data_IF_718817635208
#
_entry.id   IF_718817635208
#
_cell.length_a   1.000
_cell.length_b   1.000
_cell.length_c   1.000
_cell.angle_alpha   90.00
_cell.angle_beta   90.00
_cell.angle_gamma   90.00
#
_symmetry.space_group_name_H-M   'P 1'
#
loop_
_entity.id
_entity.type
_entity.pdbx_description
1 polymer ?
#
# COMPACT_ATOMS: atom_id res chain seq x y z
N UNK A 1 -6.47 -0.11 -30.19
CA UNK A 1 -7.50 -0.60 -28.91
C UNK A 1 -9.04 -1.47 -29.24
N UNK A 2 -8.43 -2.19 -28.43
CA UNK A 2 -9.60 -3.82 -28.57
C UNK A 2 -10.47 -3.30 -27.60
N UNK A 3 -11.97 -3.26 -27.55
CA UNK A 3 -13.21 -3.63 -26.77
C UNK A 3 -13.78 -5.30 -26.97
N UNK A 4 -13.70 -5.58 -25.79
CA UNK A 4 -14.12 -7.02 -25.74
C UNK A 4 -15.50 -6.68 -24.98
N UNK A 5 -16.67 -6.83 -25.39
CA UNK A 5 -17.93 -7.29 -25.53
C UNK A 5 -18.03 -8.71 -25.19
N UNK A 6 -18.63 -8.69 -23.29
CA UNK A 6 -18.68 -10.27 -22.35
C UNK A 6 -19.78 -10.01 -21.70
N UNK A 7 -20.75 -11.52 -22.16
CA UNK A 7 -21.78 -11.38 -21.17
C UNK A 7 -21.72 -11.40 -19.90
N UNK A 8 -22.33 -10.05 -19.26
CA UNK A 8 -22.68 -9.77 -18.21
C UNK A 8 -22.97 -10.52 -17.23
N UNK A 9 -23.79 -11.97 -17.61
CA UNK A 9 -24.24 -12.83 -16.53
C UNK A 9 -22.89 -13.48 -16.33
N UNK A 10 -21.80 -13.64 -16.64
CA UNK A 10 -20.68 -14.09 -15.80
C UNK A 10 -19.69 -13.66 -15.31
N UNK A 11 -19.69 -12.46 -15.12
CA UNK A 11 -18.59 -11.85 -14.20
C UNK A 11 -19.77 -11.36 -12.44
N UNK A 12 -19.51 -11.91 -11.85
CA UNK A 12 -19.79 -12.15 -10.48
C UNK A 12 -18.54 -10.51 -9.48
N UNK A 13 -19.23 -9.66 -9.48
CA UNK A 13 -18.33 -8.63 -9.01
C UNK A 13 -17.75 -9.37 -7.69
N UNK A 14 -17.37 -9.31 -6.58
CA UNK A 14 -16.70 -10.24 -5.40
C UNK A 14 -15.83 -9.12 -4.95
N UNK A 15 -16.81 -8.35 -4.02
CA UNK A 15 -16.79 -7.56 -3.34
C UNK A 15 -15.28 -8.01 -2.23
N UNK A 16 -14.02 -7.75 -2.52
CA UNK A 16 -13.45 -8.31 -1.05
C UNK A 16 -14.15 -7.76 0.32
N UNK A 17 -14.31 -9.13 0.84
CA UNK A 17 -14.85 -8.81 2.18
C UNK A 17 -13.88 -7.94 3.49
N UNK A 18 -14.78 -6.51 3.56
CA UNK A 18 -14.64 -5.84 4.22
C UNK A 18 -14.39 -5.60 5.57
N UNK A 19 -15.20 -7.44 6.31
CA UNK A 19 -15.04 -7.35 7.32
C UNK A 19 -13.96 -7.69 8.77
N UNK A 20 -13.36 -6.82 8.80
CA UNK A 20 -12.22 -6.35 9.95
C UNK A 20 -12.97 -6.99 11.41
N UNK A 21 -11.93 -8.24 11.28
CA UNK A 21 -12.76 -8.56 12.95
C UNK A 21 -11.57 -7.97 13.83
N UNK A 22 -12.83 -7.79 15.00
CA UNK A 22 -12.48 -7.01 16.33
C UNK A 22 -11.20 -7.25 16.86
N UNK A 23 -10.65 -8.61 16.73
CA UNK A 23 -9.38 -8.65 16.88
C UNK A 23 -8.25 -8.28 16.32
N UNK A 24 -8.12 -8.08 15.43
CA UNK A 24 -7.48 -7.35 14.32
C UNK A 24 -7.53 -5.68 14.45
N UNK A 25 -8.32 -5.04 14.89
CA UNK A 25 -8.59 -3.70 15.12
C UNK A 25 -7.32 -3.21 16.31
N UNK A 26 -7.05 -3.71 17.04
CA UNK A 26 -6.12 -3.25 17.94
C UNK A 26 -4.86 -2.86 16.92
N UNK A 27 -4.18 -4.10 15.89
CA UNK A 27 -3.15 -3.75 14.93
C UNK A 27 -2.98 -2.63 14.07
N UNK A 28 -4.48 -2.77 13.53
CA UNK A 28 -4.84 -1.23 12.34
C UNK A 28 -4.79 -0.40 12.95
N UNK A 29 -5.05 0.06 14.00
CA UNK A 29 -5.12 1.19 14.82
C UNK A 29 -3.72 1.32 14.58
N UNK A 30 -2.89 0.96 15.26
CA UNK A 30 -1.29 0.98 15.99
C UNK A 30 -1.33 1.40 14.66
N UNK A 31 -0.73 0.76 13.70
CA UNK A 31 -0.29 0.83 12.05
C UNK A 31 -0.65 1.94 11.49
N UNK A 32 -1.60 2.03 11.86
CA UNK A 32 -2.63 3.79 10.90
C UNK A 32 -2.27 4.91 11.83
N UNK A 33 -1.88 4.81 13.22
CA UNK A 33 -1.42 5.50 13.53
C UNK A 33 0.42 6.15 12.85
N UNK A 34 0.90 5.09 13.11
CA UNK A 34 2.59 5.38 12.18
C UNK A 34 2.28 5.64 11.03
N UNK A 35 1.25 5.10 10.30
CA UNK A 35 0.84 5.85 8.82
C UNK A 35 0.43 7.62 8.79
N UNK A 36 -0.41 7.59 10.30
CA UNK A 36 -0.77 9.15 10.18
C UNK A 36 0.77 10.07 9.99
N UNK A 37 1.55 9.35 10.79
CA UNK A 37 2.62 10.10 11.49
C UNK A 37 3.99 10.03 9.88
N UNK A 38 3.77 9.13 9.08
CA UNK A 38 4.83 9.12 8.08
C UNK A 38 4.33 9.86 6.89
N UNK A 39 2.83 10.38 6.61
CA UNK A 39 2.60 10.50 5.33
C UNK A 39 2.25 12.03 5.67
N UNK A 40 2.60 12.87 4.89
CA UNK A 40 2.83 14.41 5.35
C UNK A 40 1.48 14.83 4.84
N UNK A 41 0.44 16.26 4.99
CA UNK A 41 -0.70 16.99 4.28
C UNK A 41 0.12 16.98 2.89
N UNK A 42 -1.15 17.25 1.92
CA UNK A 42 -0.73 17.44 0.79
C UNK A 42 0.24 16.01 -0.13
N UNK A 43 0.24 15.27 0.61
CA UNK A 43 0.92 13.99 -0.16
C UNK A 43 -0.43 13.31 -1.25
N UNK A 44 0.41 12.93 -2.22
CA UNK A 44 -0.15 11.93 -3.51
C UNK A 44 -0.04 10.31 -2.84
N UNK A 45 -0.67 9.79 -2.87
CA UNK A 45 -0.87 8.25 -2.00
C UNK A 45 -1.05 7.54 -3.25
N UNK A 46 -0.78 5.77 -3.31
CA UNK A 46 -0.85 4.98 -3.40
C UNK A 46 -0.92 3.93 -2.49
N UNK A 47 -1.85 3.51 -2.75
CA UNK A 47 -2.36 2.38 -1.89
C UNK A 47 -2.41 0.95 -2.08
N UNK A 48 -1.47 -0.26 -1.44
CA UNK A 48 -1.96 -1.79 -2.12
C UNK A 48 -3.16 -1.84 -1.84
N UNK A 49 -3.50 -3.50 -2.36
CA UNK A 49 -4.84 -4.14 -1.70
C UNK A 49 -4.75 -4.58 -0.81
N UNK A 50 -5.23 -5.00 -0.20
CA UNK A 50 -5.51 -5.81 1.39
C UNK A 50 -6.34 -5.34 2.50
N UNK A 51 -6.83 -5.99 3.48
CA UNK A 51 -7.52 -5.63 4.76
C UNK A 51 -6.81 -4.47 5.61
N UNK A 52 -5.57 -4.91 5.49
CA UNK A 52 -4.57 -4.16 6.46
C UNK A 52 -3.95 -2.71 6.32
N UNK A 53 -4.23 -2.60 4.91
CA UNK A 53 -3.93 -1.03 4.33
C UNK A 53 -5.64 -0.21 4.49
N UNK A 54 -6.09 -0.84 3.66
CA UNK A 54 -8.14 -0.32 4.04
C UNK A 54 -8.25 0.31 5.29
N UNK A 55 -8.00 -0.90 6.48
CA UNK A 55 -8.30 -0.52 7.96
C UNK A 55 -7.45 0.60 8.59
N UNK A 56 -5.89 0.67 8.17
CA UNK A 56 -4.96 1.98 8.48
C UNK A 56 -5.30 3.14 8.05
N UNK A 57 -5.81 2.97 6.79
CA UNK A 57 -6.03 4.14 6.01
C UNK A 57 -7.22 5.25 6.68
N UNK A 58 -8.17 4.42 7.50
CA UNK A 58 -9.24 4.99 8.03
C UNK A 58 -8.35 5.94 9.06
N UNK A 59 -7.45 5.57 9.61
CA UNK A 59 -6.89 6.53 10.60
C UNK A 59 -6.08 8.00 9.98
N UNK A 60 -6.22 7.92 8.25
CA UNK A 60 -5.95 9.28 7.95
C UNK A 60 -6.60 10.77 7.91
N UNK A 61 -8.22 10.38 8.90
CA UNK A 61 -8.68 11.16 8.44
C UNK A 61 -8.62 12.97 9.14
N UNK A 62 -7.52 12.66 9.85
CA UNK A 62 -6.60 14.08 10.21
C UNK A 62 -5.78 14.98 9.48
N UNK A 63 -5.53 14.31 8.39
CA UNK A 63 -5.23 14.25 7.50
C UNK A 63 -5.46 15.70 6.31
N UNK A 64 -4.74 16.61 5.56
CA UNK A 64 -5.26 17.58 4.85
C UNK A 64 -4.93 17.53 3.28
N UNK A 65 -5.98 17.48 2.52
CA UNK A 65 -5.78 17.89 0.48
C UNK A 65 -4.77 17.02 0.31
N UNK A 66 -4.76 15.51 0.75
CA UNK A 66 -4.07 14.67 0.34
C UNK A 66 -4.28 14.21 -1.55
N UNK A 67 -3.71 13.77 -2.48
CA UNK A 67 -4.15 13.35 -3.42
C UNK A 67 -3.75 12.11 -3.93
N UNK A 68 -4.88 11.62 -4.93
CA UNK A 68 -4.35 9.69 -5.16
C UNK A 68 -4.05 9.55 -6.79
N UNK A 69 -2.64 9.00 -6.65
CA UNK A 69 -2.50 8.62 -7.74
C UNK A 69 -2.09 6.84 -7.82
N UNK A 70 -2.67 5.48 -7.83
CA UNK A 70 -2.99 4.74 -7.22
C UNK A 70 -2.98 3.26 -8.45
N UNK A 71 -2.67 2.02 -8.09
CA UNK A 71 -2.81 0.89 -9.18
C UNK A 71 -4.31 0.48 -8.93
N UNK A 72 -4.85 0.46 -7.75
CA UNK A 72 -6.05 -0.33 -7.73
C UNK A 72 -6.92 1.06 -6.66
N UNK A 73 -8.19 1.52 -7.08
CA UNK A 73 -9.29 2.61 -6.24
C UNK A 73 -10.45 1.53 -5.57
N UNK A 74 -10.28 1.74 -4.16
CA UNK A 74 -10.89 1.28 -3.32
C UNK A 74 -12.27 1.99 -2.50
N UNK A 75 -12.95 1.02 -1.22
CA UNK A 75 -13.80 2.08 -0.58
C UNK A 75 -13.50 3.06 0.23
N UNK A 76 -12.08 2.87 1.10
CA UNK A 76 -11.65 3.65 1.51
C UNK A 76 -11.07 5.14 1.18
N UNK A 77 -11.11 4.96 -0.15
CA UNK A 77 -10.31 6.02 -0.84
C UNK A 77 -11.38 7.25 -1.27
N UNK A 78 -12.63 6.10 -1.91
CA UNK A 78 -13.83 7.09 -1.69
C UNK A 78 -13.98 7.76 -0.74
N UNK A 79 -14.43 7.01 0.58
CA UNK A 79 -14.90 7.62 1.78
C UNK A 79 -13.93 8.73 2.42
N UNK A 80 -12.01 8.46 1.99
CA UNK A 80 -11.45 9.77 2.75
C UNK A 80 -11.99 10.75 1.67
N UNK A 81 -12.14 10.52 0.02
CA UNK A 81 -12.74 11.66 -0.87
C UNK A 81 -13.82 12.16 -0.12
N UNK A 82 -15.15 11.67 0.50
CA UNK A 82 -16.14 12.03 0.41
C UNK A 82 -16.30 13.24 1.77
N UNK A 83 -15.42 12.45 2.60
CA UNK A 83 -14.87 13.15 4.27
C UNK A 83 -14.36 14.32 4.36
N UNK A 84 -13.31 14.66 2.30
CA UNK A 84 -12.84 15.90 2.30
C UNK A 84 -11.35 15.86 2.80
N UNK A 85 -10.58 14.64 2.95
CA UNK A 85 -9.52 14.36 3.19
C UNK A 85 -8.56 14.06 1.73
N UNK A 86 -9.38 13.85 1.09
CA UNK A 86 -8.78 13.44 -0.46
C UNK A 86 -9.34 14.59 -1.40
N UNK A 87 -8.85 15.65 -1.79
CA UNK A 87 -8.90 17.03 -2.66
C UNK A 87 -8.20 16.74 -3.98
N UNK A 88 -6.91 15.97 -4.09
CA UNK A 88 -6.51 16.10 -4.75
C UNK A 88 -5.95 17.87 -5.65
N UNK A 89 -5.87 18.46 -5.12
CA UNK A 89 -6.06 19.75 -5.30
C UNK A 89 -4.20 20.50 -5.61
N UNK A 90 -3.81 19.50 -4.84
CA UNK A 90 -2.09 19.92 -4.54
C UNK A 90 -1.34 18.65 -5.42
N UNK A 91 -1.82 17.58 -6.03
CA UNK A 91 -1.37 17.12 -7.34
C UNK A 91 -0.31 17.56 -8.44
N UNK A 92 1.12 17.41 -8.71
CA UNK A 92 1.32 18.18 -9.58
C UNK A 92 0.57 17.91 -11.25
N UNK A 93 0.29 16.39 -11.22
CA UNK A 93 -0.50 15.82 -12.69
C UNK A 93 -2.36 15.57 -12.51
N UNK A 94 -3.15 16.25 -12.88
CA UNK A 94 -4.32 15.51 -12.93
C UNK A 94 -5.05 15.97 -11.67
N UNK A 95 -4.72 17.53 -11.29
CA UNK A 95 -5.10 18.25 -10.05
C UNK A 95 -6.62 18.00 -10.32
N UNK A 96 -7.49 18.04 -8.61
CA UNK A 96 -8.73 17.54 -8.92
C UNK A 96 -9.15 16.33 -8.95
N UNK A 97 -8.32 15.35 -9.37
CA UNK A 97 -9.08 14.05 -9.55
C UNK A 97 -7.94 12.79 -9.45
N UNK A 98 -8.56 12.28 -9.06
CA UNK A 98 -8.13 10.63 -8.18
C UNK A 98 -7.94 9.40 -9.34
N UNK A 99 -6.40 9.28 -9.94
CA UNK A 99 -6.22 8.59 -11.05
C UNK A 99 -5.71 7.02 -10.77
N UNK A 100 -6.37 5.85 -11.52
CA UNK A 100 -5.90 4.61 -11.04
C UNK A 100 -6.34 3.80 -11.95
N UNK A 101 -5.94 2.73 -12.44
CA UNK A 101 -6.11 1.91 -13.34
C UNK A 101 -7.01 0.66 -13.56
N UNK A 102 -7.35 0.45 -12.26
CA UNK A 102 -8.12 -0.66 -11.55
C UNK A 102 -9.00 -0.43 -10.66
N UNK A 103 -10.30 -0.79 -10.39
CA UNK A 103 -11.32 -0.70 -8.59
C UNK A 103 -11.63 -2.11 -8.27
N UNK A 104 -11.03 -2.14 -7.33
CA UNK A 104 -12.15 -3.48 -6.07
C UNK A 104 -12.55 -2.60 -4.87
N UNK A 105 -13.86 -3.46 -5.11
CA UNK A 105 -14.76 -2.60 -3.66
C UNK A 105 -16.38 -3.07 -3.78
N UNK A 106 -17.12 -2.19 -2.82
CA UNK A 106 -17.96 -2.64 -2.93
C UNK A 106 -19.11 -2.37 -4.19
N UNK A 107 -20.41 -2.14 -4.61
CA UNK A 107 -21.44 -1.83 -4.94
C UNK A 107 -21.44 -0.46 -5.05
N UNK A 108 -21.52 0.10 -3.98
CA UNK A 108 -21.50 1.88 -3.55
C UNK A 108 -20.37 2.34 -4.19
N UNK A 109 -19.38 1.90 -4.32
CA UNK A 109 -17.83 2.54 -4.78
C UNK A 109 -18.54 2.46 -6.16
N UNK A 110 -19.17 1.00 -7.00
CA UNK A 110 -19.18 1.36 -8.37
C UNK A 110 -20.33 2.71 -8.91
N UNK A 111 -21.08 2.59 -8.07
CA UNK A 111 -22.11 3.54 -8.52
C UNK A 111 -21.45 5.29 -7.77
N UNK A 112 -20.83 5.16 -6.89
CA UNK A 112 -20.13 6.31 -6.44
C UNK A 112 -19.04 7.21 -7.97
N UNK A 113 -18.71 5.85 -8.90
CA UNK A 113 -17.92 6.10 -9.74
C UNK A 113 -18.33 6.41 -10.91
N UNK A 114 -19.72 5.88 -11.18
CA UNK A 114 -20.49 6.20 -12.40
C UNK A 114 -20.79 7.79 -12.71
N UNK A 115 -19.97 8.57 -13.46
CA UNK A 115 -20.29 10.03 -14.39
C UNK A 115 -19.42 10.62 -13.34
N UNK A 116 -18.61 10.40 -12.34
CA UNK A 116 -17.39 10.80 -11.10
C UNK A 116 -16.88 11.72 -12.01
N UNK A 117 -16.77 13.26 -11.87
CA UNK A 117 -15.75 13.88 -12.89
C UNK A 117 -14.78 13.69 -12.06
N UNK A 118 -14.46 13.60 -10.73
CA UNK A 118 -13.06 13.94 -9.64
C UNK A 118 -12.28 12.10 -9.77
N UNK A 119 -13.06 11.62 -10.40
CA UNK A 119 -11.87 10.54 -11.30
C UNK A 119 -11.65 10.61 -12.15
N UNK A 120 -10.10 9.44 -12.63
CA UNK A 120 -10.53 9.37 -13.83
C UNK A 120 -9.31 8.28 -13.52
N UNK A 121 -10.13 6.84 -14.79
CA UNK A 121 -9.24 5.36 -14.74
C UNK A 121 -9.02 5.65 -16.17
N UNK A 122 -7.51 4.97 -15.97
CA UNK A 122 -6.79 5.21 -17.31
C UNK A 122 -5.69 3.71 -16.99
N UNK A 123 -5.25 3.86 -18.46
CA UNK A 123 -4.84 2.33 -18.47
C UNK A 123 -3.54 2.04 -17.95
N UNK A 124 -2.97 0.79 -17.53
CA UNK A 124 -1.65 0.85 -16.67
C UNK A 124 -0.30 1.01 -17.30
N UNK A 125 -0.12 1.35 -18.50
CA UNK A 125 1.18 1.47 -19.12
C UNK A 125 1.24 3.28 -18.61
N UNK A 126 -0.07 4.02 -18.36
CA UNK A 126 -0.40 5.49 -17.81
C UNK A 126 -0.07 5.98 -16.38
N UNK A 127 -0.51 4.95 -15.81
CA UNK A 127 -0.72 4.96 -14.41
C UNK A 127 0.52 4.11 -13.90
N UNK A 128 0.89 3.19 -14.44
CA UNK A 128 2.10 2.70 -13.65
C UNK A 128 3.41 3.20 -13.80
N UNK A 129 3.46 4.42 -14.84
CA UNK A 129 4.76 4.61 -15.12
C UNK A 129 5.53 5.34 -14.49
N UNK A 130 6.91 5.03 -14.18
CA UNK A 130 7.51 5.44 -12.93
C UNK A 130 7.40 6.80 -13.01
N UNK A 131 8.09 7.56 -14.14
CA UNK A 131 8.15 8.80 -14.62
C UNK A 131 6.83 9.72 -14.04
N UNK A 132 6.00 9.32 -14.42
CA UNK A 132 4.84 10.21 -13.90
C UNK A 132 4.19 9.74 -12.73
N UNK A 133 4.60 8.88 -11.81
CA UNK A 133 4.57 8.52 -10.30
C UNK A 133 5.27 9.64 -9.51
N UNK A 134 7.12 9.47 -10.12
CA UNK A 134 7.80 10.16 -9.69
C UNK A 134 7.82 11.79 -9.71
N UNK A 135 6.54 12.18 -10.13
CA UNK A 135 6.63 14.05 -10.45
C UNK A 135 5.54 14.02 -9.73
N UNK A 136 4.78 13.35 -8.94
CA UNK A 136 3.66 13.38 -8.37
C UNK A 136 4.31 14.48 -6.98
N UNK A 137 3.85 15.33 -6.61
CA UNK A 137 3.81 16.30 -5.06
C UNK A 137 3.81 14.69 -3.58
N UNK A 138 4.66 14.95 -3.22
CA UNK A 138 4.77 14.51 -1.81
C UNK A 138 4.71 12.52 -2.29
N UNK A 139 5.16 12.05 -3.32
CA UNK A 139 4.66 10.69 -3.60
C UNK A 139 4.57 10.07 -2.43
N UNK A 140 3.78 9.14 -1.74
CA UNK A 140 4.17 7.79 -0.85
C UNK A 140 3.22 7.08 -1.14
N UNK A 141 4.14 6.13 -1.76
CA UNK A 141 3.85 4.48 -1.95
C UNK A 141 3.67 3.96 -0.82
N UNK A 142 2.22 3.09 -0.52
CA UNK A 142 2.12 2.07 0.96
C UNK A 142 1.61 0.83 0.74
N UNK A 143 2.51 -0.38 0.34
CA UNK A 143 2.30 -1.60 0.01
C UNK A 143 2.27 -2.54 0.97
N UNK A 144 1.53 -3.62 0.98
CA UNK A 144 1.87 -4.81 1.58
C UNK A 144 2.63 -5.82 1.64
N UNK A 145 3.35 -6.30 2.57
CA UNK A 145 4.11 -7.29 2.27
C UNK A 145 3.64 -8.87 3.09
N UNK A 146 4.07 -9.90 2.48
CA UNK A 146 3.52 -11.28 3.36
C UNK A 146 4.71 -11.59 4.51
N UNK A 147 5.38 -10.95 4.03
CA UNK A 147 7.44 -11.11 5.00
C UNK A 147 8.40 -10.28 4.08
N UNK A 148 9.09 -9.84 5.46
CA UNK A 148 10.39 -8.97 5.33
C UNK A 148 11.58 -9.41 6.19
N UNK A 149 12.88 -9.21 5.40
CA UNK A 149 13.88 -10.07 5.68
C UNK A 149 14.75 -8.94 6.42
N UNK A 150 16.15 -9.15 7.28
CA UNK A 150 16.86 -8.29 8.46
C UNK A 150 17.81 -7.52 7.04
N UNK A 151 17.68 -7.60 5.71
CA UNK A 151 17.88 -7.13 4.76
C UNK A 151 17.34 -5.70 4.28
N UNK A 152 15.88 -5.86 4.87
CA UNK A 152 14.76 -4.82 4.44
C UNK A 152 14.12 -5.41 3.12
N UNK A 153 14.52 -6.46 2.54
CA UNK A 153 13.85 -6.93 1.16
C UNK A 153 12.07 -7.76 1.29
N UNK A 154 11.34 -7.10 0.33
CA UNK A 154 9.82 -7.69 0.45
C UNK A 154 9.17 -8.60 0.25
N UNK A 155 8.46 -9.94 0.03
CA UNK A 155 8.02 -10.75 -0.67
C UNK A 155 6.40 -9.70 -0.11
N UNK A 156 5.93 -9.92 -1.32
CA UNK A 156 4.25 -9.56 -1.27
C UNK A 156 3.62 -10.69 -2.08
N UNK A 157 4.12 -11.52 -3.03
CA UNK A 157 3.52 -12.07 -3.88
C UNK A 157 3.11 -13.97 -3.68
N UNK A 158 4.04 -14.14 -2.57
CA UNK A 158 4.59 -15.54 -2.33
C UNK A 158 4.15 -16.10 -1.20
N UNK A 159 3.17 -16.94 -0.68
CA UNK A 159 2.70 -17.62 0.60
C UNK A 159 2.65 -19.00 0.91
N UNK A 160 3.48 -19.98 1.75
CA UNK A 160 3.93 -21.44 1.91
C UNK A 160 4.22 -22.19 1.09
N UNK A 161 5.41 -21.76 -0.02
CA UNK A 161 5.85 -22.38 -1.23
C UNK A 161 4.84 -22.30 -2.40
N UNK A 162 4.17 -21.15 -2.47
CA UNK A 162 3.14 -21.16 -3.24
C UNK A 162 2.90 -19.49 -3.92
N UNK A 163 2.71 -19.23 -5.49
CA UNK A 163 2.47 -18.26 -5.58
C UNK A 163 1.24 -18.03 -5.61
N UNK A 164 0.70 -16.86 -4.68
CA UNK A 164 -0.88 -16.30 -4.52
C UNK A 164 -1.06 -15.27 -5.63
N UNK A 165 -0.28 -14.30 -5.52
CA UNK A 165 -0.66 -13.42 -6.65
C UNK A 165 0.28 -13.00 -7.59
N UNK A 166 0.03 -12.03 -8.33
CA UNK A 166 1.05 -10.97 -9.01
C UNK A 166 1.96 -10.26 -8.59
N UNK A 167 2.91 -9.95 -8.66
CA UNK A 167 3.44 -8.47 -8.23
C UNK A 167 3.04 -6.90 -8.03
N UNK A 168 1.82 -6.97 -9.57
CA UNK A 168 1.64 -5.76 -9.88
C UNK A 168 2.48 -4.54 -9.31
N UNK A 169 2.13 -3.26 -9.59
CA UNK A 169 2.84 -2.29 -9.54
C UNK A 169 3.45 -1.66 -8.52
N UNK A 170 3.62 -2.57 -7.32
CA UNK A 170 4.50 -2.28 -6.33
C UNK A 170 5.93 -1.64 -6.87
N UNK A 171 6.45 -2.25 -7.41
CA UNK A 171 7.95 -2.00 -8.25
C UNK A 171 7.79 -0.41 -8.64
N UNK A 172 7.09 0.01 -9.25
CA UNK A 172 6.83 0.79 -10.03
C UNK A 172 6.50 2.02 -9.25
N UNK A 173 5.76 1.91 -7.73
CA UNK A 173 5.42 2.87 -7.16
C UNK A 173 6.78 3.04 -6.36
N UNK A 174 7.01 2.00 -5.55
CA UNK A 174 8.10 2.36 -4.67
C UNK A 174 9.48 2.74 -5.29
N UNK A 175 9.90 1.96 -6.71
CA UNK A 175 11.11 2.97 -7.18
C UNK A 175 10.64 4.71 -7.62
N UNK A 176 10.01 4.56 -7.96
CA UNK A 176 9.27 6.24 -8.19
C UNK A 176 9.30 7.16 -6.48
N UNK A 177 8.26 6.66 -5.73
CA UNK A 177 8.46 6.85 -4.46
C UNK A 177 9.83 7.37 -3.86
N UNK A 178 10.92 6.35 -4.35
CA UNK A 178 11.95 6.53 -3.69
C UNK A 178 13.13 7.33 -4.35
N UNK A 179 12.56 7.85 -5.42
CA UNK A 179 13.20 8.76 -6.23
C UNK A 179 12.57 10.44 -6.30
N UNK A 180 11.86 10.37 -5.85
CA UNK A 180 10.50 11.40 -5.37
C UNK A 180 11.78 12.54 -3.92
N UNK A 181 11.78 13.88 -4.07
CA UNK A 181 12.68 14.03 -2.93
C UNK A 181 11.70 14.16 -1.87
N UNK A 182 10.67 14.13 -1.47
CA UNK A 182 9.95 14.40 -0.44
C UNK A 182 9.25 12.99 -0.68
N UNK A 183 8.85 11.88 -1.37
CA UNK A 183 8.40 10.59 -1.86
C UNK A 183 9.20 9.81 -0.42
N UNK A 184 7.86 8.76 -0.34
CA UNK A 184 8.22 7.55 0.72
C UNK A 184 7.72 6.25 -0.23
N UNK A 185 8.42 5.40 0.16
CA UNK A 185 8.40 3.69 0.06
C UNK A 185 7.91 3.27 1.30
N UNK A 186 6.65 2.63 1.66
CA UNK A 186 6.64 2.55 2.95
C UNK A 186 5.77 0.83 2.70
N UNK A 187 6.50 0.15 3.01
CA UNK A 187 5.97 -1.32 3.48
C UNK A 187 5.29 -1.54 4.75
N UNK A 188 4.06 -2.46 4.56
CA UNK A 188 3.46 -2.49 5.70
C UNK A 188 3.00 -3.96 5.75
N UNK A 189 3.26 -4.45 7.53
CA UNK A 189 2.84 -5.74 7.23
C UNK A 189 2.57 -5.61 9.21
N UNK A 190 1.70 -6.67 9.15
CA UNK A 190 1.35 -7.52 10.58
C UNK A 190 2.89 -7.85 11.29
N UNK A 191 3.50 -8.04 12.47
CA UNK A 191 4.75 -8.16 12.78
C UNK A 191 4.91 -9.71 12.82
N UNK A 192 3.05 -10.46 12.98
CA UNK A 192 3.34 -11.92 13.49
C UNK A 192 1.91 -12.54 12.43
N UNK A 193 2.28 -14.11 12.44
CA UNK A 193 0.90 -14.52 11.57
C UNK A 193 0.10 -14.79 12.36
N UNK A 194 -1.54 -14.75 11.91
CA UNK A 194 -2.38 -14.65 12.78
C UNK A 194 -2.90 -15.75 13.58
N UNK A 195 -2.46 -17.01 13.54
CA UNK A 195 -2.20 -17.68 14.50
C UNK A 195 -1.22 -18.03 15.75
N UNK A 196 -0.24 -16.58 15.58
CA UNK A 196 0.85 -16.22 16.60
C UNK A 196 1.95 -17.35 16.67
N UNK A 197 1.98 -17.79 15.59
CA UNK A 197 3.08 -19.33 15.28
C UNK A 197 4.57 -18.42 14.79
N UNK A 198 4.46 -17.66 13.76
CA UNK A 198 5.46 -17.02 12.86
C UNK A 198 5.98 -15.83 13.14
N UNK A 199 6.86 -15.52 12.74
CA UNK A 199 7.38 -13.87 12.38
C UNK A 199 6.96 -13.51 11.47
N UNK A 200 7.14 -12.21 10.66
CA UNK A 200 6.83 -12.08 9.79
C UNK A 200 7.79 -11.15 8.97
N UNK A 201 8.85 -10.77 10.42
CA UNK A 201 10.10 -10.28 9.98
C UNK A 201 11.04 -11.51 10.26
N UNK A 202 12.05 -11.97 9.16
CA UNK A 202 12.61 -13.14 9.20
C UNK A 202 13.97 -12.58 9.04
N UNK A 203 14.77 -13.52 9.79
CA UNK A 203 16.37 -13.37 9.58
C UNK A 203 16.79 -13.26 7.88
N UNK A 204 15.93 -14.10 7.05
CA UNK A 204 16.37 -14.42 5.60
C UNK A 204 15.11 -15.18 4.74
N UNK A 205 14.98 -15.37 3.44
CA UNK A 205 13.94 -15.78 3.30
C UNK A 205 13.85 -17.12 3.13
N UNK A 206 13.15 -17.91 2.96
CA UNK A 206 13.28 -19.47 2.33
C UNK A 206 13.95 -19.55 0.91
N UNK A 207 14.19 -20.39 0.83
CA UNK A 207 15.13 -20.79 -0.55
C UNK A 207 14.05 -20.78 -1.27
N UNK A 208 13.69 -19.88 -2.61
CA UNK A 208 13.23 -20.31 -3.44
C UNK A 208 11.55 -19.33 -3.44
N UNK A 209 11.53 -18.26 -2.23
CA UNK A 209 10.95 -17.44 -2.07
C UNK A 209 11.46 -15.92 -3.30
N UNK A 210 10.53 -15.41 -3.43
CA UNK A 210 10.95 -14.53 -4.96
C UNK A 210 11.00 -13.22 -4.22
N UNK A 211 11.94 -12.35 -4.19
CA UNK A 211 12.09 -11.01 -3.56
C UNK A 211 11.18 -9.92 -4.36
N UNK A 212 9.93 -9.29 -4.12
CA UNK A 212 8.87 -8.61 -4.98
C UNK A 212 9.87 -7.13 -4.47
N UNK A 213 10.05 -6.42 -3.72
CA UNK A 213 10.67 -5.64 -3.59
C UNK A 213 11.97 -5.79 -2.76
N UNK A 214 13.05 -5.45 -3.86
CA UNK A 214 14.70 -5.23 -3.44
C UNK A 214 15.01 -4.53 -2.33
N UNK A 215 15.80 -4.27 -1.41
CA UNK A 215 16.18 -3.83 -0.17
C UNK A 215 16.49 -2.18 -0.42
N UNK A 216 16.83 -1.83 -1.64
CA UNK A 216 17.21 -0.59 -2.60
C UNK A 216 15.88 0.44 -2.40
N UNK A 217 14.94 -0.58 -2.52
CA UNK A 217 13.57 0.51 -2.71
C UNK A 217 12.60 0.31 -1.75
N UNK A 218 13.13 -0.33 -0.04
CA UNK A 218 12.12 -0.23 1.39
C UNK A 218 13.18 0.72 1.90
N UNK A 219 12.02 1.64 1.99
CA UNK A 219 13.12 3.01 3.24
C UNK A 219 11.93 2.88 4.17
N UNK A 220 10.91 2.24 4.73
CA UNK A 220 10.22 2.20 5.59
C UNK A 220 9.47 1.13 5.67
N UNK A 221 9.42 0.18 7.14
CA UNK A 221 8.73 -1.01 7.05
C UNK A 221 7.82 -0.60 8.62
N UNK A 222 6.87 -0.37 8.50
CA UNK A 222 5.83 -0.52 9.63
C UNK A 222 5.19 -1.28 9.55
N UNK A 223 4.81 -1.92 10.89
CA UNK A 223 4.54 -3.09 12.10
C UNK A 223 3.18 -2.34 13.09
N UNK A 224 2.44 -3.00 13.51
CA UNK A 224 2.22 -2.57 14.90
C UNK A 224 2.86 -2.38 16.23
N UNK A 225 4.12 -2.88 15.96
CA UNK A 225 5.55 -2.34 17.15
C UNK A 225 6.15 -1.05 16.98
N UNK A 226 5.83 -0.53 15.83
CA UNK A 226 6.20 0.70 15.42
C UNK A 226 7.16 0.77 13.89
N UNK A 227 7.78 1.93 13.71
CA UNK A 227 8.30 2.13 12.07
C UNK A 227 9.68 1.85 11.98
N UNK A 228 9.99 1.04 11.08
CA UNK A 228 11.74 0.92 11.22
C UNK A 228 12.08 2.11 9.87
N UNK A 229 12.95 3.01 9.58
CA UNK A 229 13.24 3.68 9.10
C UNK A 229 14.79 2.82 8.18
N UNK A 230 14.68 2.59 7.16
CA UNK A 230 15.93 2.37 6.63
C UNK A 230 17.08 2.71 5.66
N UNK A 231 16.16 3.78 5.00
CA UNK A 231 17.37 4.81 4.52
C UNK A 231 18.52 5.32 4.93
N UNK A 232 19.80 5.28 4.46
CA UNK A 232 20.99 5.50 4.83
C UNK A 232 21.69 4.66 5.87
N UNK A 233 20.76 3.39 6.29
CA UNK A 233 21.47 2.46 7.26
C UNK A 233 22.15 1.31 6.41
N UNK A 234 23.32 1.18 6.92
CA UNK A 234 24.23 -0.07 6.92
C UNK A 234 23.14 -1.47 7.25
N UNK A 235 23.45 -2.71 6.81
CA UNK A 235 22.86 -3.79 6.77
C UNK A 235 22.86 -4.09 8.17
N UNK A 236 23.56 -3.83 9.33
CA UNK A 236 23.68 -3.95 10.87
C UNK A 236 22.71 -3.27 11.22
N UNK A 237 22.53 -2.03 10.87
CA UNK A 237 21.60 -1.03 11.44
C UNK A 237 20.67 -1.30 10.91
N UNK A 238 20.34 -1.90 9.55
CA UNK A 238 18.81 -2.50 9.13
C UNK A 238 18.20 -3.66 9.53
N UNK A 239 18.95 -4.35 10.21
CA UNK A 239 18.81 -5.41 11.15
C UNK A 239 18.04 -4.88 12.24
N UNK A 240 18.85 -4.33 12.90
CA UNK A 240 18.48 -3.87 14.21
C UNK A 240 17.27 -3.22 14.31
N UNK A 241 16.71 -2.03 13.19
CA UNK A 241 15.96 -1.43 13.04
C UNK A 241 14.69 -2.47 12.78
N UNK A 242 14.69 -3.47 12.07
CA UNK A 242 13.45 -4.32 11.56
C UNK A 242 13.50 -5.41 13.34
N UNK A 243 14.28 -6.03 13.74
CA UNK A 243 14.13 -6.51 14.91
C UNK A 243 13.11 -5.45 16.14
N UNK A 244 13.62 -3.68 15.52
CA UNK A 244 13.02 -3.69 16.69
C UNK A 244 11.18 -3.24 16.75
N UNK A 245 10.63 -3.55 15.27
CA UNK A 245 9.45 -3.74 14.77
C UNK A 245 9.14 -5.24 14.71
N UNK A 246 9.72 -6.14 15.05
CA UNK A 246 9.16 -7.69 15.24
C UNK A 246 8.46 -7.72 16.26
N UNK A 247 7.35 -8.92 16.41
CA UNK A 247 6.77 -8.85 17.19
C UNK A 247 7.71 -9.28 18.70
N UNK A 248 7.38 -8.87 19.83
CA UNK A 248 8.65 -9.30 21.21
C UNK A 248 8.96 -10.73 21.38
N UNK A 249 8.00 -11.58 21.18
CA UNK A 249 8.51 -13.56 20.87
C UNK A 249 9.53 -13.38 20.09
N UNK A 250 9.86 -12.67 19.37
CA UNK A 250 11.25 -13.28 18.20
C UNK A 250 11.77 -12.26 17.76
N UNK A 251 12.38 -11.38 18.94
CA UNK A 251 13.65 -10.17 19.08
C UNK A 251 14.64 -10.65 19.78
N UNK A 252 14.64 -12.18 20.43
CA UNK A 252 16.21 -12.78 20.36
C UNK A 252 16.46 -13.56 19.39
#
# INVERSE_FOLDING_TARGET
DYIVDADAENYVMVSPGTDIDEESLPTYKAIGGYLSELIPDEATIEVGLGRLNAASLMYLAPKRDLGVHTEVFGDILMHLTETGVITNLKKSEKRGRSVFTQVSGTEELYRWLDHNQGVEMNNCQEVLNPGTIARQHRMTAINNAVEVDLLGQANSEFLKGKQHSGAGGICNFASAAASNLEGKSIVVLESITRNGKFSKIKPFFAPGTPVTLPRTLVEYVVTEQGIARLVGKSPSERAKALIGVAHPKFRE
#
